data_IF_660147687124
#
_entry.id   IF_660147687124
#
_cell.length_a   1.000
_cell.length_b   1.000
_cell.length_c   1.000
_cell.angle_alpha   90.00
_cell.angle_beta   90.00
_cell.angle_gamma   90.00
#
_symmetry.space_group_name_H-M   'P 1'
#
loop_
_entity.id
_entity.type
_entity.pdbx_description
1 polymer ?
2 polymer ?
3 polymer ?
4 non-polymer ?
5 non-polymer ?
6 water ?
#
loop_
_entity_poly.entity_id
_entity_poly.type
_entity_poly.pdbx_seq_one_letter_code
_entity_poly.pdbx_strand_id
1 'polydeoxyribonucleotide' '(DA)(DG)(DG)(DA)(DC)(DC)(DOC)' ?
2 'polydeoxyribonucleotide' '(DT)(EDA)(DG)(DG)(DG)(DT)(DC)(DC)(DT)' ?
#
# COMPACT_ATOMS: atom_id res chain seq x y z
N UNK C 25 1.55 14.70 24.29
CA UNK C 25 1.58 13.59 23.25
C UNK C 25 0.14 13.00 23.09
N UNK C 26 -0.88 13.87 22.87
CA UNK C 26 -2.23 13.38 22.45
C UNK C 26 -2.66 13.54 20.94
N UNK C 27 -3.09 14.73 20.51
CA UNK C 27 -3.63 14.94 19.15
C UNK C 27 -2.59 15.01 17.98
N UNK C 28 -2.78 14.20 17.00
CA UNK C 28 -1.83 14.06 15.94
C UNK C 28 -2.30 14.70 14.64
N UNK C 29 -1.33 15.06 13.81
CA UNK C 29 -1.56 15.39 12.42
C UNK C 29 -0.81 14.44 11.51
N UNK C 30 -1.57 13.64 10.76
CA UNK C 30 -0.96 12.57 9.95
C UNK C 30 -1.30 12.82 8.52
N UNK C 31 -0.38 12.54 7.64
CA UNK C 31 -0.70 12.60 6.21
C UNK C 31 -0.54 11.16 5.56
N UNK C 32 -1.44 10.85 4.66
CA UNK C 32 -1.32 9.62 3.87
C UNK C 32 -1.11 10.05 2.37
N UNK C 33 -0.03 9.59 1.76
CA UNK C 33 0.24 9.97 0.34
C UNK C 33 0.02 8.74 -0.45
N UNK C 34 -0.72 8.88 -1.56
CA UNK C 34 -1.14 7.77 -2.33
C UNK C 34 -1.03 8.13 -3.79
N UNK C 35 -0.14 7.49 -4.50
CA UNK C 35 0.19 7.93 -5.90
C UNK C 35 -0.85 7.50 -6.91
N UNK C 36 -0.93 8.25 -8.00
CA UNK C 36 -1.85 7.92 -9.09
C UNK C 36 -1.40 6.74 -9.92
N UNK C 37 -2.34 5.81 -10.15
CA UNK C 37 -2.10 4.69 -11.09
C UNK C 37 -0.64 4.33 -11.16
N UNK C 38 -0.02 4.06 -9.98
CA UNK C 38 1.46 3.95 -9.88
C UNK C 38 2.20 3.23 -11.04
N UNK C 39 1.96 1.93 -11.30
CA UNK C 39 2.79 1.23 -12.31
C UNK C 39 2.60 1.94 -13.68
N UNK C 40 1.36 2.37 -13.94
CA UNK C 40 1.14 3.01 -15.25
C UNK C 40 1.90 4.27 -15.34
N UNK C 41 1.88 5.10 -14.28
CA UNK C 41 2.66 6.32 -14.21
C UNK C 41 4.09 6.01 -14.57
N UNK C 42 4.62 4.97 -13.95
CA UNK C 42 6.05 4.72 -14.21
C UNK C 42 6.28 4.38 -15.68
N UNK C 43 5.38 3.60 -16.25
CA UNK C 43 5.51 3.23 -17.69
C UNK C 43 5.34 4.46 -18.61
N UNK C 44 4.38 5.36 -18.31
CA UNK C 44 4.20 6.61 -19.05
C UNK C 44 5.40 7.53 -18.99
N UNK C 45 6.10 7.54 -17.85
CA UNK C 45 7.33 8.29 -17.77
C UNK C 45 8.45 7.65 -18.60
N UNK C 46 8.56 6.34 -18.63
CA UNK C 46 9.58 5.67 -19.44
C UNK C 46 9.39 5.92 -20.96
N UNK C 47 8.18 5.77 -21.46
CA UNK C 47 7.85 5.88 -22.83
C UNK C 47 6.79 6.96 -22.96
N UNK C 48 7.19 8.23 -23.11
CA UNK C 48 6.24 9.34 -23.23
C UNK C 48 5.15 9.09 -24.27
N UNK C 49 5.44 8.34 -25.33
CA UNK C 49 4.42 8.03 -26.35
C UNK C 49 3.17 7.31 -25.83
N UNK C 50 3.23 6.86 -24.56
CA UNK C 50 2.06 6.26 -23.96
C UNK C 50 1.20 7.29 -23.25
N UNK C 51 1.65 8.52 -23.13
CA UNK C 51 0.78 9.48 -22.50
C UNK C 51 -0.42 9.66 -23.40
N UNK C 52 -1.46 10.32 -22.88
CA UNK C 52 -2.69 10.67 -23.60
C UNK C 52 -3.37 9.44 -24.30
N UNK C 53 -2.69 8.30 -24.32
CA UNK C 53 -3.23 6.97 -24.68
C UNK C 53 -3.76 6.13 -23.50
N UNK C 54 -4.86 5.41 -23.69
CA UNK C 54 -5.42 4.59 -22.61
C UNK C 54 -4.47 3.43 -22.39
N UNK C 55 -3.94 3.26 -21.17
CA UNK C 55 -2.80 2.36 -20.92
C UNK C 55 -3.10 1.44 -19.72
N UNK C 56 -2.95 0.15 -19.95
CA UNK C 56 -3.03 -0.84 -18.94
C UNK C 56 -1.69 -1.58 -18.70
N UNK C 57 -1.43 -1.99 -17.46
CA UNK C 57 -0.18 -2.68 -17.20
C UNK C 57 -0.53 -4.10 -16.91
N UNK C 58 0.11 -5.02 -17.61
CA UNK C 58 -0.41 -6.37 -17.60
C UNK C 58 0.59 -7.36 -16.93
N UNK C 59 0.05 -8.34 -16.22
CA UNK C 59 0.85 -9.29 -15.55
C UNK C 59 0.04 -10.57 -15.81
N UNK C 60 0.56 -11.40 -16.66
CA UNK C 60 -0.12 -12.66 -16.96
C UNK C 60 -1.44 -12.27 -17.65
N UNK C 61 -2.57 -12.78 -17.17
CA UNK C 61 -3.84 -12.33 -17.77
C UNK C 61 -4.53 -11.18 -17.00
N UNK C 62 -3.75 -10.49 -16.18
CA UNK C 62 -4.36 -9.49 -15.27
C UNK C 62 -3.90 -8.08 -15.66
N UNK C 63 -4.82 -7.15 -15.78
CA UNK C 63 -4.50 -5.72 -16.02
C UNK C 63 -4.52 -5.15 -14.63
N UNK C 64 -3.31 -5.12 -14.04
CA UNK C 64 -3.22 -4.92 -12.63
C UNK C 64 -3.67 -3.45 -12.35
N UNK C 65 -3.33 -2.52 -13.22
CA UNK C 65 -3.77 -1.09 -13.06
C UNK C 65 -3.75 -0.40 -14.47
N UNK C 66 -4.40 0.77 -14.58
CA UNK C 66 -4.50 1.47 -15.88
C UNK C 66 -4.51 2.97 -15.67
N UNK C 67 -3.97 3.79 -16.61
CA UNK C 67 -3.88 5.18 -16.31
C UNK C 67 -5.35 5.79 -16.33
N UNK C 68 -5.52 7.08 -16.11
CA UNK C 68 -6.86 7.60 -15.97
C UNK C 68 -7.58 7.69 -17.32
N UNK C 69 -6.84 7.83 -18.42
CA UNK C 69 -7.50 7.84 -19.78
C UNK C 69 -8.25 6.50 -19.97
N UNK C 70 -7.62 5.42 -19.52
CA UNK C 70 -8.25 4.13 -19.65
C UNK C 70 -9.49 3.89 -18.69
N UNK C 71 -9.42 4.41 -17.50
CA UNK C 71 -10.56 4.30 -16.60
C UNK C 71 -11.83 5.06 -17.13
N UNK C 72 -11.62 6.06 -18.00
CA UNK C 72 -12.70 6.76 -18.72
C UNK C 72 -13.53 5.86 -19.65
N UNK C 73 -12.84 4.96 -20.35
CA UNK C 73 -13.42 3.94 -21.21
C UNK C 73 -13.86 2.66 -20.41
N UNK C 74 -13.96 2.73 -19.07
CA UNK C 74 -14.51 1.55 -18.40
C UNK C 74 -13.54 0.50 -17.85
N UNK C 75 -12.27 0.55 -18.26
CA UNK C 75 -11.17 -0.29 -17.59
C UNK C 75 -11.15 -0.06 -16.07
N UNK C 76 -11.19 -1.12 -15.29
CA UNK C 76 -11.12 -0.95 -13.84
C UNK C 76 -9.81 -1.60 -13.46
N UNK C 77 -9.42 -1.46 -12.20
CA UNK C 77 -8.13 -1.96 -11.77
C UNK C 77 -8.30 -3.43 -11.51
N UNK C 78 -7.31 -4.24 -11.87
CA UNK C 78 -7.52 -5.67 -11.68
C UNK C 78 -8.68 -6.32 -12.50
N UNK C 79 -8.88 -5.92 -13.74
CA UNK C 79 -9.76 -6.64 -14.67
C UNK C 79 -8.92 -7.70 -15.37
N UNK C 80 -9.47 -8.83 -15.81
CA UNK C 80 -8.76 -9.64 -16.79
C UNK C 80 -8.55 -8.85 -18.10
N UNK C 81 -7.49 -9.15 -18.83
CA UNK C 81 -7.25 -8.64 -20.18
C UNK C 81 -8.51 -8.73 -21.07
N UNK C 82 -9.17 -9.87 -21.09
CA UNK C 82 -10.36 -9.99 -21.92
C UNK C 82 -11.40 -8.92 -21.61
N UNK C 83 -11.96 -8.98 -20.42
CA UNK C 83 -12.90 -7.97 -19.96
C UNK C 83 -12.38 -6.58 -20.24
N UNK C 84 -11.07 -6.37 -20.27
CA UNK C 84 -10.53 -5.01 -20.37
C UNK C 84 -10.50 -4.54 -21.83
N UNK C 85 -10.19 -5.47 -22.74
CA UNK C 85 -10.06 -5.18 -24.16
C UNK C 85 -11.38 -5.26 -24.93
N UNK C 86 -12.42 -5.88 -24.36
CA UNK C 86 -13.78 -5.73 -24.89
C UNK C 86 -14.60 -4.60 -24.22
N UNK C 87 -14.10 -4.04 -23.12
CA UNK C 87 -14.61 -2.76 -22.60
C UNK C 87 -13.93 -1.65 -23.36
N UNK C 88 -12.72 -1.93 -23.83
CA UNK C 88 -11.96 -0.92 -24.50
C UNK C 88 -10.99 -1.59 -25.42
N UNK C 89 -11.43 -1.96 -26.63
CA UNK C 89 -10.52 -2.58 -27.63
C UNK C 89 -9.31 -1.73 -28.06
N UNK C 90 -9.33 -0.42 -27.85
CA UNK C 90 -8.14 0.36 -28.21
C UNK C 90 -7.04 0.48 -27.07
N UNK C 91 -7.12 -0.30 -26.00
CA UNK C 91 -6.22 -0.08 -24.86
C UNK C 91 -4.78 -0.63 -25.10
N UNK C 92 -3.77 0.22 -24.96
CA UNK C 92 -2.39 -0.21 -24.95
C UNK C 92 -2.02 -1.05 -23.69
N UNK C 93 -1.29 -2.16 -23.85
CA UNK C 93 -0.89 -2.98 -22.72
C UNK C 93 0.62 -3.13 -22.56
N UNK C 94 1.25 -2.86 -21.40
CA UNK C 94 2.69 -3.16 -21.27
C UNK C 94 2.87 -4.12 -20.16
N UNK C 95 3.89 -4.94 -20.24
CA UNK C 95 4.05 -5.99 -19.29
C UNK C 95 4.62 -5.51 -17.97
N UNK C 96 3.97 -5.79 -16.84
CA UNK C 96 4.54 -5.30 -15.59
C UNK C 96 4.99 -6.34 -14.60
N UNK C 97 5.50 -7.49 -15.11
CA UNK C 97 5.76 -8.64 -14.31
C UNK C 97 6.97 -8.44 -13.47
N UNK C 98 7.92 -7.76 -14.05
CA UNK C 98 9.17 -7.43 -13.47
C UNK C 98 8.98 -6.07 -12.76
N UNK C 99 9.17 -6.05 -11.44
CA UNK C 99 8.75 -4.97 -10.56
C UNK C 99 9.91 -4.07 -10.32
N UNK C 100 11.08 -4.39 -10.84
CA UNK C 100 12.30 -3.66 -10.46
C UNK C 100 12.15 -2.18 -10.51
N UNK C 101 11.70 -1.63 -11.65
CA UNK C 101 11.56 -0.16 -11.79
C UNK C 101 10.48 0.42 -10.88
N UNK C 102 9.41 -0.35 -10.61
CA UNK C 102 8.37 0.20 -9.69
C UNK C 102 8.94 0.22 -8.28
N UNK C 103 9.74 -0.79 -7.96
CA UNK C 103 10.32 -0.87 -6.63
C UNK C 103 11.31 0.26 -6.37
N UNK C 104 12.17 0.51 -7.34
CA UNK C 104 13.15 1.61 -7.21
C UNK C 104 12.45 2.99 -7.08
N UNK C 105 11.40 3.22 -7.88
CA UNK C 105 10.69 4.51 -7.78
C UNK C 105 9.97 4.60 -6.42
N UNK C 106 9.44 3.49 -5.95
CA UNK C 106 8.78 3.45 -4.63
C UNK C 106 9.70 3.87 -3.48
N UNK C 107 10.96 3.48 -3.51
CA UNK C 107 11.95 3.88 -2.45
C UNK C 107 12.41 5.31 -2.62
N UNK C 108 12.47 5.80 -3.90
CA UNK C 108 12.80 7.22 -4.12
C UNK C 108 11.74 8.13 -3.46
N UNK C 109 10.47 7.71 -3.57
CA UNK C 109 9.36 8.43 -2.97
C UNK C 109 9.40 8.41 -1.46
N UNK C 110 9.61 7.26 -0.87
CA UNK C 110 9.67 7.16 0.53
C UNK C 110 10.86 8.02 1.07
N UNK C 111 12.04 7.95 0.44
CA UNK C 111 13.23 8.64 0.93
C UNK C 111 13.01 10.13 0.76
N UNK C 112 12.27 10.56 -0.26
CA UNK C 112 11.99 12.03 -0.38
C UNK C 112 11.15 12.44 0.87
N UNK C 113 10.08 11.67 1.20
CA UNK C 113 9.21 12.07 2.29
C UNK C 113 10.03 11.98 3.58
N UNK C 114 11.02 11.09 3.69
CA UNK C 114 11.71 10.95 4.97
C UNK C 114 12.52 12.22 5.25
N UNK C 115 12.83 12.94 4.19
CA UNK C 115 13.51 14.20 4.32
C UNK C 115 12.66 15.22 5.00
N UNK C 116 11.35 15.26 4.79
CA UNK C 116 10.46 16.18 5.51
C UNK C 116 10.45 15.78 7.00
N UNK C 117 10.18 14.51 7.30
CA UNK C 117 10.13 14.05 8.68
C UNK C 117 10.53 12.55 8.66
N UNK C 118 11.50 12.16 9.49
CA UNK C 118 12.11 10.85 9.43
C UNK C 118 11.25 9.64 9.57
N UNK C 119 10.10 9.72 10.20
CA UNK C 119 9.38 8.52 10.53
C UNK C 119 8.31 8.33 9.45
N UNK C 120 8.66 7.50 8.46
CA UNK C 120 7.75 7.28 7.35
C UNK C 120 7.38 5.83 7.25
N UNK C 121 6.07 5.55 7.28
CA UNK C 121 5.61 4.23 7.18
C UNK C 121 5.12 3.90 5.70
N UNK C 122 5.65 2.85 5.08
CA UNK C 122 5.17 2.43 3.74
C UNK C 122 3.99 1.45 3.85
N UNK C 123 3.11 1.42 2.87
CA UNK C 123 2.14 0.41 2.75
C UNK C 123 2.07 0.09 1.29
N UNK C 124 2.58 -1.09 0.88
CA UNK C 124 2.68 -1.44 -0.52
C UNK C 124 3.67 -0.54 -1.21
N UNK C 125 3.71 -0.50 -2.55
CA UNK C 125 4.78 0.23 -3.20
C UNK C 125 4.45 1.69 -3.36
N UNK C 126 3.18 2.10 -3.10
CA UNK C 126 2.86 3.49 -3.49
C UNK C 126 2.13 4.27 -2.42
N UNK C 127 2.10 3.77 -1.19
CA UNK C 127 1.50 4.60 -0.08
C UNK C 127 2.52 4.79 1.08
N UNK C 128 2.50 5.97 1.64
CA UNK C 128 3.38 6.29 2.77
C UNK C 128 2.55 7.10 3.79
N UNK C 129 2.71 6.82 5.11
CA UNK C 129 2.12 7.62 6.13
C UNK C 129 3.32 8.39 6.75
N UNK C 130 3.07 9.64 7.14
CA UNK C 130 4.07 10.41 7.80
C UNK C 130 3.37 11.11 8.96
N UNK C 131 3.96 11.09 10.14
CA UNK C 131 3.36 11.77 11.32
C UNK C 131 3.95 13.18 11.26
N UNK C 132 3.13 14.13 10.86
CA UNK C 132 3.59 15.52 10.73
C UNK C 132 3.50 16.28 12.06
N UNK C 133 3.11 15.60 13.13
CA UNK C 133 2.71 16.32 14.35
C UNK C 133 3.88 17.28 14.86
N UNK C 134 5.13 16.81 14.76
CA UNK C 134 6.23 17.63 15.31
C UNK C 134 6.43 18.75 14.40
N UNK C 135 6.32 18.48 13.09
CA UNK C 135 6.63 19.50 12.07
C UNK C 135 5.59 20.61 12.12
N UNK C 136 4.31 20.24 12.26
CA UNK C 136 3.28 21.29 12.39
C UNK C 136 3.51 22.21 13.61
N UNK C 137 3.74 21.63 14.80
CA UNK C 137 3.93 22.40 16.01
C UNK C 137 5.14 23.36 15.88
N UNK C 138 6.27 22.91 15.36
CA UNK C 138 7.39 23.82 15.13
C UNK C 138 7.10 24.93 14.09
N UNK C 139 6.35 24.67 13.01
CA UNK C 139 5.88 25.81 12.19
C UNK C 139 4.98 26.76 12.96
N UNK C 140 4.14 26.26 13.86
CA UNK C 140 3.24 27.12 14.59
C UNK C 140 4.00 28.06 15.53
N UNK C 141 5.09 27.60 16.14
CA UNK C 141 5.78 28.40 17.10
C UNK C 141 6.59 29.38 16.30
N UNK C 142 6.77 29.18 15.00
CA UNK C 142 7.47 30.19 14.17
C UNK C 142 6.61 31.41 13.79
N UNK C 143 5.30 31.23 13.70
CA UNK C 143 4.40 32.30 13.34
C UNK C 143 4.13 33.16 14.55
N UNK C 144 4.30 34.48 14.38
CA UNK C 144 3.92 35.50 15.39
C UNK C 144 2.37 35.57 15.62
N UNK C 145 1.97 36.15 16.76
CA UNK C 145 0.55 36.20 17.17
C UNK C 145 -0.37 37.06 16.24
N UNK C 146 -0.28 36.85 14.91
CA UNK C 146 -0.99 37.74 13.99
C UNK C 146 -1.27 37.03 12.71
N UNK C 147 -0.20 36.56 12.05
CA UNK C 147 -0.29 35.80 10.77
C UNK C 147 -1.00 34.44 10.94
N UNK C 148 -1.26 34.11 12.21
CA UNK C 148 -2.06 32.96 12.58
C UNK C 148 -3.52 33.09 12.13
N UNK C 149 -3.92 34.29 11.80
CA UNK C 149 -5.25 34.54 11.29
C UNK C 149 -5.23 34.39 9.77
N UNK C 150 -4.04 34.39 9.17
CA UNK C 150 -3.96 34.26 7.72
C UNK C 150 -3.68 32.80 7.22
N UNK C 151 -3.58 31.85 8.16
CA UNK C 151 -3.44 30.44 7.81
C UNK C 151 -4.59 30.01 6.91
N UNK C 152 -4.21 29.41 5.80
CA UNK C 152 -5.27 28.91 4.95
C UNK C 152 -5.04 27.46 4.64
N UNK C 153 -6.05 26.88 4.04
CA UNK C 153 -5.90 25.50 3.66
C UNK C 153 -5.26 25.40 2.29
N UNK C 154 -4.65 24.26 2.02
CA UNK C 154 -4.19 23.94 0.67
C UNK C 154 -4.95 22.67 0.17
N UNK C 155 -5.64 22.77 -0.97
CA UNK C 155 -6.44 21.66 -1.39
C UNK C 155 -7.93 21.69 -0.86
N UNK C 156 -8.62 20.53 -0.89
CA UNK C 156 -10.04 20.49 -0.58
C UNK C 156 -10.17 20.26 0.93
N UNK C 157 -11.30 20.68 1.47
CA UNK C 157 -11.72 20.37 2.86
C UNK C 157 -12.83 19.35 2.77
N UNK C 158 -12.61 18.19 3.40
CA UNK C 158 -13.64 17.15 3.25
C UNK C 158 -15.01 17.75 3.67
N UNK C 159 -16.05 17.28 2.95
CA UNK C 159 -17.46 17.60 3.17
C UNK C 159 -17.60 19.13 3.23
N UNK C 160 -16.67 19.84 2.63
CA UNK C 160 -16.89 21.25 2.39
C UNK C 160 -17.14 21.94 3.75
N UNK C 161 -16.48 21.44 4.79
CA UNK C 161 -16.69 21.90 6.12
C UNK C 161 -16.08 23.30 6.32
N UNK C 162 -16.75 24.17 7.07
CA UNK C 162 -16.22 25.52 7.38
C UNK C 162 -15.10 25.40 8.40
N UNK C 163 -14.10 26.24 8.21
CA UNK C 163 -12.99 26.26 9.08
C UNK C 163 -13.23 27.30 10.15
N UNK C 164 -12.67 27.02 11.30
CA UNK C 164 -12.82 27.99 12.41
C UNK C 164 -11.43 28.27 12.78
N UNK C 165 -10.95 29.46 12.43
CA UNK C 165 -9.52 29.81 12.67
C UNK C 165 -9.17 29.95 14.11
N UNK C 166 -10.16 29.87 15.05
CA UNK C 166 -9.82 29.94 16.43
C UNK C 166 -9.76 28.57 17.01
N UNK C 167 -9.94 27.52 16.18
CA UNK C 167 -9.92 26.13 16.70
C UNK C 167 -8.50 25.68 16.46
N UNK C 168 -7.75 25.50 17.51
CA UNK C 168 -6.37 25.07 17.39
C UNK C 168 -6.24 23.79 16.48
N UNK C 169 -7.20 22.87 16.54
CA UNK C 169 -7.14 21.62 15.81
C UNK C 169 -7.31 21.87 14.29
N UNK C 170 -8.20 22.76 13.92
CA UNK C 170 -8.39 23.16 12.51
C UNK C 170 -7.09 23.77 12.05
N UNK C 171 -6.53 24.69 12.88
CA UNK C 171 -5.27 25.33 12.47
C UNK C 171 -4.17 24.31 12.17
N UNK C 172 -4.08 23.29 13.04
CA UNK C 172 -2.94 22.35 12.94
C UNK C 172 -3.13 21.50 11.67
N UNK C 173 -4.37 21.13 11.44
CA UNK C 173 -4.70 20.33 10.27
C UNK C 173 -4.47 21.15 8.97
N UNK C 174 -4.73 22.48 9.04
CA UNK C 174 -4.47 23.21 7.85
C UNK C 174 -2.95 23.34 7.59
N UNK C 175 -2.16 23.56 8.64
CA UNK C 175 -0.69 23.62 8.45
C UNK C 175 -0.30 22.24 7.83
N UNK C 176 -0.97 21.17 8.32
CA UNK C 176 -0.77 19.80 7.82
C UNK C 176 -1.10 19.68 6.36
N UNK C 177 -2.17 20.37 5.92
CA UNK C 177 -2.50 20.38 4.52
C UNK C 177 -1.39 21.08 3.70
N UNK C 178 -0.83 22.13 4.26
CA UNK C 178 0.28 22.83 3.58
C UNK C 178 1.54 21.97 3.46
N UNK C 179 1.91 21.24 4.49
CA UNK C 179 3.08 20.31 4.40
C UNK C 179 2.80 19.31 3.25
N UNK C 180 1.56 18.88 3.15
CA UNK C 180 1.15 17.86 2.18
C UNK C 180 1.29 18.38 0.84
N UNK C 181 0.93 19.64 0.66
CA UNK C 181 1.06 20.27 -0.67
C UNK C 181 2.50 20.41 -1.06
N UNK C 182 3.36 20.69 -0.09
CA UNK C 182 4.85 20.77 -0.38
C UNK C 182 5.42 19.40 -0.71
N UNK C 183 4.93 18.36 -0.02
CA UNK C 183 5.44 17.03 -0.31
C UNK C 183 5.00 16.64 -1.77
N UNK C 184 3.79 17.02 -2.19
CA UNK C 184 3.42 16.51 -3.44
C UNK C 184 4.11 17.35 -4.52
N UNK C 185 4.29 18.63 -4.23
CA UNK C 185 5.09 19.47 -5.17
C UNK C 185 6.49 18.94 -5.40
N UNK C 186 7.13 18.55 -4.30
CA UNK C 186 8.46 18.01 -4.31
C UNK C 186 8.49 16.69 -5.08
N UNK C 187 7.49 15.82 -4.85
CA UNK C 187 7.43 14.54 -5.56
C UNK C 187 7.34 14.80 -7.02
N UNK C 188 6.58 15.85 -7.38
CA UNK C 188 6.41 16.18 -8.80
C UNK C 188 7.70 16.77 -9.39
N UNK C 189 8.25 17.82 -8.74
CA UNK C 189 9.45 18.48 -9.26
C UNK C 189 10.65 17.56 -9.25
N UNK C 190 10.79 16.75 -8.21
CA UNK C 190 12.00 15.92 -8.08
C UNK C 190 11.90 14.58 -8.78
N UNK C 191 10.70 13.98 -8.86
CA UNK C 191 10.69 12.58 -9.31
C UNK C 191 9.72 12.48 -10.45
N UNK C 192 8.92 13.49 -10.73
CA UNK C 192 8.07 13.46 -11.92
C UNK C 192 6.76 12.77 -11.60
N UNK C 193 6.47 12.56 -10.33
CA UNK C 193 5.33 11.77 -9.98
C UNK C 193 4.16 12.59 -9.39
N UNK C 194 2.96 12.35 -9.89
CA UNK C 194 1.77 12.99 -9.23
C UNK C 194 1.12 11.99 -8.25
N UNK C 195 0.36 12.48 -7.29
CA UNK C 195 -0.39 11.60 -6.37
C UNK C 195 -1.37 12.38 -5.52
N UNK C 196 -2.08 11.68 -4.63
CA UNK C 196 -3.08 12.31 -3.71
C UNK C 196 -2.51 12.29 -2.28
N UNK C 197 -3.02 13.17 -1.44
CA UNK C 197 -2.62 13.13 -0.01
C UNK C 197 -3.88 13.30 0.81
N UNK C 198 -3.91 12.75 2.01
CA UNK C 198 -5.05 12.91 2.89
C UNK C 198 -4.50 13.37 4.25
N UNK C 199 -5.08 14.42 4.85
CA UNK C 199 -4.54 14.87 6.14
C UNK C 199 -5.68 14.70 7.16
N UNK C 200 -5.34 14.02 8.26
CA UNK C 200 -6.30 13.77 9.31
C UNK C 200 -5.63 13.52 10.62
N UNK C 201 -6.41 13.23 11.65
CA UNK C 201 -5.78 13.11 12.96
C UNK C 201 -5.31 11.64 13.32
N UNK C 202 -5.55 10.64 12.50
CA UNK C 202 -4.88 9.34 12.74
C UNK C 202 -4.70 8.67 11.37
N UNK C 203 -4.21 7.45 11.37
CA UNK C 203 -3.88 6.84 10.03
C UNK C 203 -5.12 6.37 9.25
N UNK C 204 -6.10 5.74 9.94
CA UNK C 204 -7.29 5.25 9.33
C UNK C 204 -7.95 6.41 8.56
N UNK C 205 -8.12 7.55 9.21
CA UNK C 205 -8.93 8.64 8.65
C UNK C 205 -8.13 9.34 7.47
N UNK C 206 -6.80 9.51 7.67
CA UNK C 206 -5.95 10.07 6.61
C UNK C 206 -6.00 9.17 5.39
N UNK C 207 -6.08 7.87 5.62
CA UNK C 207 -6.05 7.02 4.44
C UNK C 207 -7.49 6.93 3.75
N UNK C 208 -8.52 7.05 4.55
CA UNK C 208 -9.86 7.09 3.97
C UNK C 208 -10.03 8.40 3.25
N UNK C 209 -9.49 9.51 3.83
CA UNK C 209 -9.80 10.79 3.20
C UNK C 209 -8.89 11.12 1.96
N UNK C 210 -7.76 10.43 1.81
CA UNK C 210 -6.90 10.63 0.64
C UNK C 210 -7.51 10.17 -0.71
N UNK C 211 -8.46 9.28 -0.67
CA UNK C 211 -9.19 8.96 -1.88
C UNK C 211 -10.41 9.81 -2.22
N UNK C 212 -10.78 10.80 -1.45
CA UNK C 212 -12.09 11.47 -1.76
C UNK C 212 -12.00 12.26 -3.11
N UNK C 213 -10.90 12.91 -3.38
CA UNK C 213 -10.72 13.56 -4.73
C UNK C 213 -9.58 12.93 -5.52
N UNK C 214 -9.98 12.09 -6.47
CA UNK C 214 -9.14 10.88 -6.72
C UNK C 214 -8.04 11.22 -7.42
N UNK C 215 -8.12 11.86 -8.61
CA UNK C 215 -6.85 11.94 -9.45
C UNK C 215 -5.63 12.70 -8.85
N UNK C 216 -5.43 13.96 -8.83
CA UNK C 216 -3.93 14.29 -8.35
C UNK C 216 -4.21 15.48 -7.46
N UNK C 217 -4.76 15.23 -6.29
CA UNK C 217 -5.31 16.28 -5.47
C UNK C 217 -5.18 15.85 -4.00
N UNK C 218 -5.64 16.66 -3.08
CA UNK C 218 -5.47 16.38 -1.64
C UNK C 218 -6.67 16.96 -0.88
N UNK C 219 -7.07 16.24 0.16
CA UNK C 219 -8.20 16.59 1.03
C UNK C 219 -7.79 16.52 2.50
N UNK C 220 -8.36 17.40 3.31
CA UNK C 220 -8.04 17.45 4.73
C UNK C 220 -9.32 17.21 5.46
N UNK C 221 -9.27 16.45 6.53
CA UNK C 221 -10.54 16.12 7.28
C UNK C 221 -10.53 16.85 8.64
N UNK C 222 -11.52 17.72 8.88
CA UNK C 222 -11.63 18.38 10.23
C UNK C 222 -12.44 17.43 11.17
N UNK C 223 -12.20 17.44 12.47
CA UNK C 223 -12.84 16.44 13.34
C UNK C 223 -14.37 16.38 13.18
N UNK C 224 -15.04 17.50 13.00
CA UNK C 224 -16.53 17.49 13.01
C UNK C 224 -17.06 16.62 11.88
N UNK C 225 -16.19 16.24 10.95
CA UNK C 225 -16.69 15.51 9.77
C UNK C 225 -16.34 14.03 9.79
N UNK C 226 -15.75 13.57 10.89
CA UNK C 226 -15.30 12.20 11.01
C UNK C 226 -16.42 11.15 10.82
N UNK C 227 -17.54 11.33 11.50
CA UNK C 227 -18.65 10.40 11.34
C UNK C 227 -19.20 10.44 9.85
N UNK C 228 -19.27 11.61 9.26
CA UNK C 228 -19.73 11.70 7.89
C UNK C 228 -18.82 10.81 7.02
N UNK C 229 -17.51 10.93 7.20
CA UNK C 229 -16.57 10.21 6.26
C UNK C 229 -16.78 8.71 6.56
N UNK C 230 -16.81 8.35 7.83
CA UNK C 230 -16.82 6.90 8.14
C UNK C 230 -18.19 6.31 7.67
N UNK C 231 -19.26 7.11 7.79
CA UNK C 231 -20.59 6.58 7.33
C UNK C 231 -20.72 6.70 5.82
N UNK C 232 -19.79 7.40 5.14
CA UNK C 232 -19.95 7.51 3.65
C UNK C 232 -19.59 6.07 3.05
N UNK C 233 -18.90 5.27 3.81
CA UNK C 233 -18.53 3.90 3.31
C UNK C 233 -19.78 3.01 3.11
N UNK C 234 -19.80 2.14 2.08
CA UNK C 234 -20.99 1.34 1.86
C UNK C 234 -20.91 -0.11 2.33
N UNK C 235 -19.70 -0.49 2.73
CA UNK C 235 -19.55 -1.80 3.39
C UNK C 235 -18.29 -1.93 4.23
N UNK C 236 -18.37 -2.64 5.34
CA UNK C 236 -17.32 -2.68 6.34
C UNK C 236 -16.03 -3.24 5.81
N UNK C 237 -16.06 -3.95 4.69
CA UNK C 237 -14.87 -4.32 3.96
C UNK C 237 -14.04 -3.16 3.50
N UNK C 238 -14.66 -2.00 3.49
CA UNK C 238 -13.90 -0.83 3.05
C UNK C 238 -13.02 -0.27 4.15
N UNK C 239 -13.24 -0.73 5.37
CA UNK C 239 -12.45 -0.21 6.45
C UNK C 239 -11.04 -0.91 6.44
N UNK C 240 -9.99 -0.15 6.26
CA UNK C 240 -8.67 -0.73 6.24
C UNK C 240 -8.48 -1.53 7.51
N UNK C 241 -8.15 -2.80 7.39
CA UNK C 241 -8.07 -3.60 8.56
C UNK C 241 -9.15 -4.68 8.60
N UNK C 242 -10.25 -4.53 7.88
CA UNK C 242 -11.24 -5.59 7.87
C UNK C 242 -11.08 -6.27 6.54
N UNK C 243 -10.66 -7.52 6.56
CA UNK C 243 -10.35 -8.21 5.28
C UNK C 243 -11.36 -9.18 4.69
N UNK C 244 -10.98 -9.86 3.60
CA UNK C 244 -11.86 -10.90 3.02
C UNK C 244 -12.49 -11.82 4.08
N UNK C 245 -11.68 -12.29 5.04
CA UNK C 245 -12.18 -13.18 6.07
C UNK C 245 -13.09 -12.50 7.05
N UNK C 246 -12.60 -11.62 7.92
CA UNK C 246 -13.50 -10.97 8.91
C UNK C 246 -14.79 -10.37 8.38
N UNK C 247 -14.77 -9.79 7.18
CA UNK C 247 -15.98 -9.35 6.49
C UNK C 247 -17.02 -10.46 6.34
N UNK C 248 -16.62 -11.60 5.77
CA UNK C 248 -17.57 -12.72 5.59
C UNK C 248 -18.11 -13.13 6.95
N UNK C 249 -17.24 -13.19 7.96
CA UNK C 249 -17.72 -13.48 9.30
C UNK C 249 -18.82 -12.50 9.73
N UNK C 250 -18.66 -11.19 9.42
CA UNK C 250 -19.39 -10.12 10.14
C UNK C 250 -20.78 -10.12 9.60
N UNK C 251 -20.85 -10.48 8.35
CA UNK C 251 -22.05 -10.72 7.62
C UNK C 251 -22.90 -11.85 8.17
N UNK C 252 -22.29 -13.02 8.25
CA UNK C 252 -22.94 -14.19 8.79
C UNK C 252 -23.56 -13.71 10.09
N UNK C 253 -23.07 -12.59 10.63
CA UNK C 253 -23.74 -11.98 11.80
C UNK C 253 -24.65 -10.80 11.60
N UNK C 254 -25.16 -10.64 10.38
CA UNK C 254 -26.07 -9.51 10.07
C UNK C 254 -25.42 -8.12 10.16
N UNK C 255 -24.09 -8.06 10.35
CA UNK C 255 -23.38 -6.78 10.42
C UNK C 255 -22.93 -6.39 9.02
N UNK C 256 -23.67 -5.51 8.36
CA UNK C 256 -23.42 -5.11 6.98
C UNK C 256 -22.93 -3.65 6.77
N UNK C 257 -23.48 -2.67 7.50
CA UNK C 257 -23.05 -1.28 7.39
C UNK C 257 -22.07 -0.96 8.45
N UNK C 258 -21.42 0.21 8.36
CA UNK C 258 -20.53 0.63 9.40
C UNK C 258 -21.30 0.90 10.69
N UNK C 259 -22.56 1.42 10.62
CA UNK C 259 -23.33 1.66 11.77
C UNK C 259 -23.70 0.32 12.49
N UNK C 260 -24.08 -0.72 11.74
CA UNK C 260 -24.31 -2.09 12.39
C UNK C 260 -23.07 -2.44 13.20
N UNK C 261 -21.88 -2.26 12.62
CA UNK C 261 -20.66 -2.68 13.34
C UNK C 261 -20.52 -1.81 14.61
N UNK C 262 -20.96 -0.55 14.56
CA UNK C 262 -20.72 0.42 15.64
C UNK C 262 -21.64 0.10 16.82
N UNK C 263 -22.87 -0.24 16.45
CA UNK C 263 -23.87 -0.64 17.41
C UNK C 263 -23.83 -2.13 17.81
N UNK C 264 -23.01 -2.98 17.19
CA UNK C 264 -23.21 -4.37 17.48
C UNK C 264 -22.69 -4.62 18.93
N UNK C 265 -23.16 -5.74 19.57
CA UNK C 265 -22.80 -6.07 20.93
C UNK C 265 -21.31 -6.31 21.01
N UNK C 266 -20.63 -5.56 21.89
CA UNK C 266 -19.18 -5.82 22.10
C UNK C 266 -18.89 -7.30 22.46
N UNK C 267 -19.64 -7.86 23.41
CA UNK C 267 -19.39 -9.22 23.90
C UNK C 267 -19.48 -10.31 22.80
N UNK C 268 -20.55 -10.21 22.02
CA UNK C 268 -20.92 -11.22 21.03
C UNK C 268 -19.76 -11.39 20.05
N UNK C 269 -19.30 -10.19 19.62
CA UNK C 269 -18.11 -9.86 18.82
C UNK C 269 -16.73 -10.16 19.44
N UNK C 270 -16.53 -9.69 20.69
CA UNK C 270 -15.36 -10.14 21.51
C UNK C 270 -15.31 -11.64 21.39
N UNK C 271 -16.41 -12.29 21.81
CA UNK C 271 -16.51 -13.75 21.90
C UNK C 271 -16.89 -14.42 20.57
N UNK C 272 -16.24 -14.01 19.46
CA UNK C 272 -16.55 -14.55 18.15
C UNK C 272 -15.43 -14.37 17.11
N UNK C 273 -14.44 -13.50 17.47
CA UNK C 273 -13.32 -13.06 16.60
C UNK C 273 -12.05 -12.88 17.42
N UNK C 274 -12.14 -13.07 18.73
CA UNK C 274 -10.99 -12.92 19.61
C UNK C 274 -11.21 -11.59 20.28
N UNK C 275 -10.67 -11.40 21.50
CA UNK C 275 -10.68 -10.04 22.03
C UNK C 275 -10.01 -9.03 21.07
N UNK C 276 -8.98 -9.51 20.34
CA UNK C 276 -8.10 -8.63 19.61
C UNK C 276 -8.85 -8.09 18.41
N UNK C 277 -9.09 -8.99 17.47
CA UNK C 277 -9.77 -8.66 16.24
C UNK C 277 -11.10 -7.94 16.53
N UNK C 278 -11.68 -8.20 17.68
CA UNK C 278 -12.97 -7.57 17.89
C UNK C 278 -12.89 -6.21 18.47
N UNK C 279 -11.96 -5.97 19.35
CA UNK C 279 -12.02 -4.71 20.07
C UNK C 279 -11.42 -3.66 19.14
N UNK C 280 -10.58 -4.14 18.23
CA UNK C 280 -9.96 -3.18 17.35
C UNK C 280 -10.85 -2.73 16.15
N UNK C 281 -11.50 -3.67 15.47
CA UNK C 281 -12.31 -3.36 14.34
C UNK C 281 -13.50 -2.56 14.78
N UNK C 282 -13.95 -2.76 16.01
CA UNK C 282 -15.00 -1.94 16.47
C UNK C 282 -14.56 -0.52 16.73
N UNK C 283 -13.34 -0.27 17.23
CA UNK C 283 -12.81 1.13 17.25
C UNK C 283 -12.76 1.80 15.85
N UNK C 284 -12.24 1.06 14.91
CA UNK C 284 -12.04 1.60 13.62
C UNK C 284 -13.46 2.00 13.08
N UNK C 285 -14.51 1.23 13.46
CA UNK C 285 -15.85 1.53 12.87
C UNK C 285 -16.27 2.86 13.33
N UNK C 286 -15.69 3.30 14.43
CA UNK C 286 -15.97 4.64 14.89
C UNK C 286 -15.09 5.70 14.30
N UNK C 287 -14.08 5.33 13.54
CA UNK C 287 -13.05 6.33 13.15
C UNK C 287 -11.85 6.53 14.05
N UNK C 288 -11.73 5.66 15.07
CA UNK C 288 -10.75 5.75 16.17
C UNK C 288 -9.72 4.69 15.88
N UNK C 289 -8.47 5.09 15.99
CA UNK C 289 -7.34 4.25 15.60
C UNK C 289 -6.14 5.00 16.22
N UNK C 290 -5.54 4.40 17.24
CA UNK C 290 -4.38 4.98 17.90
C UNK C 290 -2.96 4.43 17.37
N UNK C 291 -2.94 3.55 16.36
CA UNK C 291 -1.65 2.92 15.93
C UNK C 291 -0.76 4.04 15.50
N UNK C 292 0.49 3.96 15.95
CA UNK C 292 1.54 4.98 15.61
C UNK C 292 1.99 4.75 14.17
N UNK C 293 2.59 5.78 13.62
CA UNK C 293 3.18 5.65 12.29
C UNK C 293 4.55 5.01 12.62
N UNK C 294 4.86 3.91 11.99
CA UNK C 294 6.12 3.19 12.27
C UNK C 294 7.16 3.40 11.18
N UNK C 295 8.39 3.55 11.54
CA UNK C 295 9.49 3.68 10.56
C UNK C 295 9.72 2.44 9.82
N UNK C 296 9.41 2.42 8.54
CA UNK C 296 9.57 1.11 7.83
C UNK C 296 11.01 0.74 7.59
N UNK C 297 11.84 1.74 7.30
CA UNK C 297 13.25 1.48 7.15
C UNK C 297 13.46 0.52 5.95
N UNK C 298 14.52 -0.30 5.95
CA UNK C 298 14.79 -1.22 4.84
C UNK C 298 13.88 -2.43 4.89
N UNK C 299 13.61 -3.09 3.78
CA UNK C 299 12.72 -4.25 3.74
C UNK C 299 13.16 -5.40 4.72
N UNK C 300 12.20 -6.26 5.08
CA UNK C 300 12.43 -7.33 6.03
C UNK C 300 12.53 -8.61 5.22
N UNK C 301 12.21 -8.56 3.92
CA UNK C 301 12.40 -9.69 3.02
C UNK C 301 12.51 -9.23 1.56
N UNK C 302 12.97 -10.17 0.69
CA UNK C 302 13.23 -9.85 -0.74
C UNK C 302 12.77 -11.21 -1.29
N UNK C 303 11.72 -11.18 -2.09
CA UNK C 303 11.31 -12.36 -2.82
C UNK C 303 10.97 -12.06 -4.29
N UNK C 304 11.12 -13.07 -5.13
CA UNK C 304 10.58 -13.02 -6.49
C UNK C 304 9.67 -14.22 -6.72
N UNK C 305 8.80 -14.08 -7.68
CA UNK C 305 7.80 -15.08 -7.91
C UNK C 305 7.65 -15.39 -9.45
N UNK C 306 7.09 -16.56 -9.70
CA UNK C 306 6.62 -16.87 -11.08
C UNK C 306 5.42 -17.73 -11.11
N UNK C 307 4.51 -17.29 -11.94
CA UNK C 307 3.25 -17.89 -12.22
C UNK C 307 3.41 -18.53 -13.59
N UNK C 308 2.67 -19.59 -13.79
CA UNK C 308 2.85 -20.45 -14.96
C UNK C 308 1.94 -21.54 -14.50
N UNK C 309 0.70 -21.47 -15.01
CA UNK C 309 -0.39 -22.32 -14.57
C UNK C 309 -0.41 -23.59 -15.37
N UNK C 310 -0.18 -24.66 -14.60
CA UNK C 310 -0.07 -26.06 -14.92
C UNK C 310 1.32 -26.54 -15.47
N UNK C 311 2.27 -25.62 -15.61
CA UNK C 311 3.63 -25.85 -16.16
C UNK C 311 4.69 -26.62 -15.35
N UNK C 312 4.56 -26.69 -14.02
CA UNK C 312 5.62 -27.25 -13.23
C UNK C 312 5.28 -28.69 -13.08
N UNK C 313 5.90 -29.53 -13.94
CA UNK C 313 5.76 -31.00 -13.98
C UNK C 313 5.85 -31.64 -12.61
N UNK C 314 7.18 -31.55 -12.12
CA UNK C 314 7.63 -31.87 -10.75
C UNK C 314 9.11 -32.37 -10.68
N UNK C 315 10.00 -31.78 -11.51
CA UNK C 315 11.47 -32.01 -11.47
C UNK C 315 12.16 -31.40 -12.71
N UNK C 316 11.36 -31.41 -13.79
CA UNK C 316 11.73 -30.58 -14.92
C UNK C 316 11.77 -29.05 -14.55
N UNK C 317 11.27 -28.73 -13.32
CA UNK C 317 11.06 -27.32 -12.84
C UNK C 317 11.79 -27.14 -11.46
N UNK C 318 13.08 -26.80 -11.61
CA UNK C 318 14.01 -26.34 -10.56
C UNK C 318 14.91 -25.37 -11.31
N UNK C 319 15.03 -25.55 -12.64
CA UNK C 319 15.72 -24.51 -13.42
C UNK C 319 15.26 -23.12 -12.82
N UNK C 320 13.83 -23.17 -12.78
CA UNK C 320 12.94 -21.99 -12.57
C UNK C 320 13.49 -21.39 -11.33
N UNK C 321 13.88 -22.28 -10.43
CA UNK C 321 14.41 -21.91 -9.14
C UNK C 321 15.73 -21.15 -9.29
N UNK C 322 16.44 -21.51 -10.35
CA UNK C 322 17.71 -20.85 -10.61
C UNK C 322 17.50 -19.42 -11.11
N UNK C 323 16.49 -19.23 -11.98
CA UNK C 323 16.09 -17.90 -12.48
C UNK C 323 15.82 -16.86 -11.38
N UNK C 324 14.84 -17.23 -10.57
CA UNK C 324 14.50 -16.50 -9.32
C UNK C 324 15.77 -16.11 -8.58
N UNK C 325 16.61 -17.14 -8.29
CA UNK C 325 17.82 -16.91 -7.59
C UNK C 325 18.66 -15.83 -8.21
N UNK C 326 18.80 -15.89 -9.55
CA UNK C 326 19.73 -15.02 -10.26
C UNK C 326 19.48 -13.58 -9.87
N UNK C 327 18.27 -13.04 -10.15
CA UNK C 327 17.84 -11.71 -9.65
C UNK C 327 17.94 -11.55 -8.17
N UNK C 328 17.33 -12.43 -7.44
CA UNK C 328 17.40 -12.28 -6.03
C UNK C 328 18.80 -12.00 -5.52
N UNK C 329 19.79 -12.74 -6.05
CA UNK C 329 21.19 -12.61 -5.60
C UNK C 329 21.72 -11.19 -5.73
N UNK C 330 21.37 -10.58 -6.87
CA UNK C 330 21.71 -9.20 -7.15
C UNK C 330 21.05 -8.17 -6.25
N UNK C 331 19.84 -8.45 -5.82
CA UNK C 331 19.06 -7.48 -5.06
C UNK C 331 19.54 -7.47 -3.60
N UNK C 332 19.51 -8.68 -3.00
CA UNK C 332 19.86 -8.91 -1.61
C UNK C 332 21.25 -8.43 -1.39
N UNK C 333 22.10 -8.70 -2.38
CA UNK C 333 23.43 -8.11 -2.46
C UNK C 333 23.48 -6.63 -2.09
N UNK C 334 23.21 -5.84 -3.14
CA UNK C 334 23.04 -4.39 -3.17
C UNK C 334 22.67 -3.67 -1.86
N UNK C 335 21.66 -4.20 -1.15
CA UNK C 335 21.22 -3.55 0.09
C UNK C 335 22.40 -3.25 1.07
N UNK C 336 23.36 -4.19 1.19
CA UNK C 336 24.40 -4.13 2.23
C UNK C 336 24.27 -5.39 3.06
N UNK C 337 23.42 -5.34 4.10
CA UNK C 337 22.94 -6.54 4.84
C UNK C 337 22.82 -7.87 4.06
N UNK C 338 23.03 -8.96 4.76
CA UNK C 338 22.88 -10.23 4.07
C UNK C 338 21.74 -10.98 4.75
N UNK C 339 20.99 -11.78 4.02
CA UNK C 339 19.92 -12.56 4.62
C UNK C 339 20.48 -13.85 5.26
N UNK C 340 19.91 -14.26 6.38
CA UNK C 340 20.32 -15.43 7.15
C UNK C 340 19.34 -16.58 6.98
N UNK C 341 18.28 -16.36 6.22
CA UNK C 341 17.28 -17.38 5.94
C UNK C 341 16.88 -17.44 4.48
N UNK C 342 16.54 -18.64 3.98
CA UNK C 342 15.97 -18.82 2.64
C UNK C 342 14.68 -19.62 2.78
N UNK C 343 13.71 -19.32 1.90
CA UNK C 343 12.44 -19.99 1.88
C UNK C 343 12.00 -20.30 0.48
N UNK C 344 11.24 -21.40 0.32
CA UNK C 344 10.68 -21.88 -0.97
C UNK C 344 9.23 -22.08 -0.87
N UNK C 345 8.46 -21.66 -1.88
CA UNK C 345 6.99 -21.59 -1.73
C UNK C 345 6.27 -22.16 -2.95
N UNK C 346 5.15 -22.82 -2.79
CA UNK C 346 4.54 -23.41 -3.98
C UNK C 346 3.01 -23.26 -3.92
N UNK C 347 2.32 -23.48 -5.07
CA UNK C 347 0.92 -24.02 -4.97
C UNK C 347 0.62 -25.05 -6.11
N UNK C 348 -0.57 -25.69 -6.06
CA UNK C 348 -0.91 -26.82 -6.98
C UNK C 348 -2.41 -26.86 -7.39
N UNK C 349 -2.81 -27.66 -8.38
CA UNK C 349 -4.14 -27.42 -8.96
C UNK C 349 -5.12 -28.59 -9.00
N UNK C 350 -6.43 -28.24 -8.97
CA UNK C 350 -7.56 -29.23 -9.18
C UNK C 350 -8.94 -28.53 -9.17
N UNK C 351 -9.40 -28.08 -8.00
CA UNK C 351 -10.53 -27.17 -7.86
C UNK C 351 -10.01 -25.95 -7.11
N UNK C 352 -10.88 -24.95 -6.89
CA UNK C 352 -10.46 -23.68 -6.30
C UNK C 352 -10.13 -23.72 -4.79
N UNK C 353 -9.10 -24.57 -4.39
CA UNK C 353 -8.46 -24.33 -3.09
C UNK C 353 -8.13 -22.81 -2.97
N UNK C 354 -9.16 -22.03 -2.53
CA UNK C 354 -9.13 -20.55 -2.32
C UNK C 354 -7.91 -20.00 -1.50
N UNK C 355 -7.33 -20.84 -0.63
CA UNK C 355 -6.00 -20.59 -0.05
C UNK C 355 -5.20 -21.90 0.17
N UNK C 356 -3.94 -21.92 -0.28
CA UNK C 356 -3.16 -23.14 -0.26
C UNK C 356 -1.80 -23.03 -0.88
N UNK C 357 -0.96 -22.15 -0.32
CA UNK C 357 0.48 -22.19 -0.58
C UNK C 357 1.25 -22.92 0.55
N UNK C 358 2.39 -23.53 0.16
CA UNK C 358 3.24 -24.28 1.05
C UNK C 358 4.66 -23.81 0.95
N UNK C 359 5.41 -23.98 2.04
CA UNK C 359 6.79 -23.52 2.09
C UNK C 359 7.67 -24.32 3.06
N UNK C 360 8.96 -24.32 2.75
CA UNK C 360 9.94 -24.92 3.60
C UNK C 360 11.01 -23.95 3.75
N UNK C 361 11.24 -23.61 5.02
CA UNK C 361 12.22 -22.62 5.40
C UNK C 361 13.49 -23.39 5.90
N UNK C 362 14.68 -22.79 5.65
CA UNK C 362 15.91 -23.25 6.36
C UNK C 362 16.99 -22.13 6.45
N UNK C 363 17.87 -22.19 7.49
CA UNK C 363 18.99 -21.26 7.65
C UNK C 363 19.97 -21.38 6.50
N UNK C 364 20.51 -20.25 6.09
CA UNK C 364 21.52 -20.19 5.06
C UNK C 364 22.86 -20.47 5.77
N UNK C 365 23.60 -21.51 5.38
CA UNK C 365 24.87 -21.84 6.03
C UNK C 365 25.85 -20.65 6.06
N UNK C 366 26.56 -20.43 7.18
CA UNK C 366 27.46 -19.27 7.37
C UNK C 366 28.61 -19.08 6.33
N UNK C 367 29.33 -20.18 5.97
CA UNK C 367 30.25 -20.18 4.79
C UNK C 367 29.57 -19.53 3.55
N UNK C 368 28.28 -19.79 3.34
CA UNK C 368 27.62 -19.39 2.08
C UNK C 368 27.26 -17.91 2.05
N UNK C 369 26.97 -17.33 3.22
CA UNK C 369 26.60 -15.91 3.30
C UNK C 369 27.68 -14.96 2.79
N UNK C 370 28.96 -15.29 2.98
CA UNK C 370 30.02 -14.54 2.31
C UNK C 370 30.21 -14.96 0.84
N UNK C 379 28.89 -18.58 -5.46
CA UNK C 379 27.66 -18.17 -4.70
C UNK C 379 26.38 -18.92 -5.08
N UNK C 380 26.11 -18.97 -6.38
CA UNK C 380 24.95 -19.70 -6.85
C UNK C 380 25.02 -21.14 -6.44
N UNK C 381 26.14 -21.79 -6.79
CA UNK C 381 26.11 -23.22 -7.07
C UNK C 381 25.63 -24.13 -5.88
N UNK C 382 26.15 -23.97 -4.65
CA UNK C 382 25.42 -24.55 -3.50
C UNK C 382 23.97 -23.92 -3.15
N UNK C 383 23.79 -22.59 -3.26
CA UNK C 383 22.48 -22.10 -2.91
C UNK C 383 21.44 -23.11 -3.40
N UNK C 384 21.60 -23.30 -4.71
CA UNK C 384 20.74 -24.11 -5.57
C UNK C 384 20.42 -25.40 -4.82
N UNK C 385 21.50 -25.95 -4.28
CA UNK C 385 21.30 -27.23 -3.64
C UNK C 385 20.56 -27.28 -2.24
N UNK C 386 20.76 -26.19 -1.41
CA UNK C 386 19.84 -25.84 -0.33
C UNK C 386 18.40 -25.84 -0.87
N UNK C 387 18.15 -25.09 -2.00
CA UNK C 387 16.77 -25.02 -2.46
C UNK C 387 16.34 -26.47 -2.87
N UNK C 388 17.18 -27.15 -3.65
CA UNK C 388 16.74 -28.42 -4.32
C UNK C 388 16.23 -29.46 -3.31
N UNK C 389 17.04 -29.63 -2.22
CA UNK C 389 16.64 -30.50 -1.11
C UNK C 389 15.40 -29.96 -0.41
N UNK C 390 15.32 -28.62 -0.16
CA UNK C 390 14.11 -27.98 0.38
C UNK C 390 12.87 -28.26 -0.50
N UNK C 391 13.05 -28.11 -1.81
CA UNK C 391 12.09 -28.50 -2.83
C UNK C 391 11.65 -29.97 -2.71
N UNK C 392 12.56 -30.84 -2.29
CA UNK C 392 12.19 -32.25 -2.15
C UNK C 392 11.32 -32.56 -0.93
N UNK C 393 11.81 -32.11 0.31
CA UNK C 393 10.98 -32.31 1.51
C UNK C 393 9.55 -31.94 1.12
N UNK C 394 9.43 -31.35 -0.07
CA UNK C 394 8.17 -30.83 -0.54
C UNK C 394 7.59 -31.90 -1.43
N UNK C 404 0.93 -25.05 -9.36
CA UNK C 404 0.81 -23.92 -10.28
C UNK C 404 1.95 -22.88 -10.23
N UNK C 405 2.66 -22.74 -9.10
CA UNK C 405 3.55 -21.56 -8.87
C UNK C 405 4.65 -21.65 -7.83
N UNK C 406 5.80 -21.11 -8.23
CA UNK C 406 7.04 -21.11 -7.47
C UNK C 406 7.59 -19.73 -7.04
N UNK C 407 8.06 -19.58 -5.80
CA UNK C 407 8.90 -18.44 -5.40
C UNK C 407 10.02 -18.61 -4.40
N UNK C 408 10.94 -17.66 -4.42
CA UNK C 408 12.01 -17.72 -3.46
C UNK C 408 12.04 -16.39 -2.71
N UNK C 409 12.25 -16.51 -1.39
CA UNK C 409 12.25 -15.43 -0.47
C UNK C 409 13.47 -15.48 0.39
N UNK C 410 14.24 -14.39 0.41
CA UNK C 410 15.29 -14.23 1.42
C UNK C 410 14.75 -13.34 2.54
N UNK C 411 14.90 -13.80 3.78
CA UNK C 411 14.47 -13.06 4.92
C UNK C 411 15.52 -13.21 6.08
N UNK C 412 15.15 -12.62 7.20
CA UNK C 412 15.98 -12.56 8.38
C UNK C 412 17.31 -11.84 8.06
N UNK C 413 17.28 -10.67 7.45
CA UNK C 413 18.41 -9.81 7.17
C UNK C 413 19.06 -9.26 8.48
N UNK C 414 20.37 -8.99 8.34
CA UNK C 414 21.24 -8.48 9.39
C UNK C 414 22.34 -7.48 8.92
#
# INVERSE_FOLDING_TARGET
MELADVGAAASSQGVHDQVLPTPNASSRVIVHVDLDCFYAQVEMISNPELKDKPLGVQQKYLVVTCNYEARKLGVKKLMNVRDAKEKCPQLVLVNGEDLTRYREMSYKVTELLEEFSPVVERLGFDENFVDLTEMVEKRLQQLQSDELSAVTVSGHVYNNQSINLLDVLHIRLLVGSQIAAEMREAMYNQLGLTGCAGVASNKLLAKLVSGVFKPNQQTVLLPESCQHLIHSLNHIKEIPGIGYKTAKCLEALGINSVRDLQTFSPKILEKELGISVAQRIQKLSFGEDNSPVILSGPPQSFSEEDSFKKCSSEVEAKNKIEELLASLLNRVCQDGRKPHTVRLIIRRYSSEKHYGRESRQCPIPSHVIQKLGTGNYDVMTPMVDILMKLFRNMVNVKMPFHLTLLSVCFCNLKALNTAK
#
